data_IF_443316490800
#
_entry.id   IF_443316490800
#
_cell.length_a   1.000
_cell.length_b   1.000
_cell.length_c   1.000
_cell.angle_alpha   90.00
_cell.angle_beta   90.00
_cell.angle_gamma   90.00
#
_symmetry.space_group_name_H-M   'P 1'
#
loop_
_entity.id
_entity.type
_entity.pdbx_description
1 polymer ?
#
# COMPACT_ATOMS: atom_id res chain seq x y z
N UNK A 1 2.03 -61.07 49.07
CA UNK A 1 3.32 -59.57 49.33
C UNK A 1 3.47 -59.64 47.96
N UNK A 2 3.12 -58.82 46.96
CA UNK A 2 3.44 -57.28 46.89
C UNK A 2 5.57 -57.00 46.34
N UNK A 3 5.16 -56.97 45.39
CA UNK A 3 5.28 -55.11 44.98
C UNK A 3 4.91 -55.27 43.60
N UNK A 4 4.04 -54.39 43.44
CA UNK A 4 3.62 -53.28 42.52
C UNK A 4 4.21 -52.68 41.68
N UNK A 5 4.99 -53.17 40.37
CA UNK A 5 5.86 -52.00 40.25
C UNK A 5 4.98 -50.77 38.82
N UNK A 6 4.40 -49.54 39.50
CA UNK A 6 3.88 -49.07 38.95
C UNK A 6 4.66 -48.51 37.79
N UNK A 7 4.37 -48.61 36.71
CA UNK A 7 4.45 -47.81 35.27
C UNK A 7 3.58 -46.50 35.37
N UNK A 8 4.37 -45.25 35.76
CA UNK A 8 4.00 -44.02 35.95
C UNK A 8 4.48 -43.05 34.80
N UNK A 9 4.33 -43.93 33.16
CA UNK A 9 5.20 -42.56 32.24
C UNK A 9 4.12 -41.14 32.74
N UNK A 10 4.71 -40.12 32.72
CA UNK A 10 4.37 -38.79 33.00
C UNK A 10 4.57 -38.13 31.26
N UNK A 11 3.70 -38.85 30.61
CA UNK A 11 3.34 -38.29 29.16
C UNK A 11 2.64 -36.93 29.44
N UNK A 12 3.67 -36.27 29.58
CA UNK A 12 3.72 -34.29 29.64
C UNK A 12 3.03 -34.28 28.05
N UNK A 13 2.08 -33.60 28.10
CA UNK A 13 1.73 -33.24 26.35
C UNK A 13 2.27 -32.01 26.13
N UNK A 14 3.61 -32.29 25.19
CA UNK A 14 4.12 -31.11 24.53
C UNK A 14 2.88 -30.12 23.78
N UNK A 15 2.20 -29.39 23.73
CA UNK A 15 1.22 -28.66 22.83
C UNK A 15 1.93 -28.00 22.29
N UNK A 16 2.24 -28.73 21.24
CA UNK A 16 3.07 -28.10 19.95
C UNK A 16 2.52 -26.74 19.56
N UNK A 17 2.28 -25.68 19.90
CA UNK A 17 1.20 -24.72 18.87
C UNK A 17 1.79 -24.29 17.76
N UNK A 18 1.02 -25.14 16.63
CA UNK A 18 1.55 -24.71 15.38
C UNK A 18 0.97 -23.21 14.71
N UNK A 19 1.58 -22.29 15.08
CA UNK A 19 1.45 -21.07 14.84
C UNK A 19 1.55 -21.07 13.06
N UNK A 20 0.60 -20.43 12.85
CA UNK A 20 0.53 -20.10 10.83
C UNK A 20 1.08 -19.54 10.79
N UNK A 21 1.94 -19.85 9.67
CA UNK A 21 2.81 -18.40 9.71
C UNK A 21 2.24 -17.22 8.94
N UNK A 22 3.10 -15.91 9.71
CA UNK A 22 2.09 -14.79 8.95
C UNK A 22 2.81 -14.61 7.69
N UNK A 23 1.41 -14.20 6.71
CA UNK A 23 1.52 -14.08 5.75
C UNK A 23 0.47 -12.79 5.20
N UNK A 24 1.05 -12.09 4.84
CA UNK A 24 0.25 -10.76 4.06
C UNK A 24 -0.94 -10.58 2.94
N UNK A 25 -1.38 -10.45 2.77
CA UNK A 25 -2.14 -10.47 1.23
C UNK A 25 -2.42 -9.04 0.60
N UNK A 26 -2.22 -8.77 -0.14
CA UNK A 26 -2.16 -7.35 -1.21
C UNK A 26 -3.07 -7.73 -2.03
N UNK A 27 -4.19 -6.93 -2.13
CA UNK A 27 -4.27 -6.36 -3.65
C UNK A 27 -3.61 -6.26 -5.27
N UNK A 28 -3.81 -7.18 -6.03
CA UNK A 28 -3.53 -7.02 -7.25
C UNK A 28 -2.45 -5.95 -7.81
N UNK A 29 -3.46 -4.35 -7.12
CA UNK A 29 -3.39 -3.11 -7.56
C UNK A 29 -3.54 -2.10 -6.67
N UNK A 30 -2.92 -1.16 -6.73
CA UNK A 30 -3.64 -0.28 -5.66
C UNK A 30 -3.67 1.33 -6.53
N UNK A 31 -5.02 1.76 -6.87
CA UNK A 31 -4.93 2.88 -7.16
C UNK A 31 -4.84 4.04 -6.23
N UNK A 32 -4.23 5.48 -7.13
CA UNK A 32 -4.40 6.48 -5.69
C UNK A 32 -5.78 7.05 -5.13
N UNK A 33 -5.73 7.48 -4.01
CA UNK A 33 -7.01 8.10 -3.23
C UNK A 33 -8.59 6.90 -3.47
N UNK A 34 -8.19 6.02 -3.51
CA UNK A 34 -8.81 4.80 -3.39
C UNK A 34 -8.59 3.96 -2.10
N UNK A 35 -9.54 3.59 -1.13
CA UNK A 35 -9.35 2.96 -0.08
C UNK A 35 -8.92 1.30 -0.54
N UNK A 36 -7.75 1.05 -0.05
CA UNK A 36 -7.09 -0.30 -0.24
C UNK A 36 -7.69 -1.47 1.00
N UNK A 37 -8.25 -2.45 1.10
CA UNK A 37 -8.00 -3.19 1.65
C UNK A 37 -7.13 -4.13 2.22
N UNK A 38 -6.12 -4.41 3.16
CA UNK A 38 -5.07 -4.98 3.17
C UNK A 38 -5.48 -6.49 4.11
N UNK A 39 -5.40 -7.51 4.22
CA UNK A 39 -5.70 -8.57 4.90
C UNK A 39 -4.01 -9.30 4.81
N UNK A 40 -4.47 -10.12 6.03
CA UNK A 40 -3.13 -10.97 6.63
C UNK A 40 -3.88 -12.30 7.26
N UNK A 41 -3.18 -13.37 7.34
CA UNK A 41 -3.56 -14.65 8.00
C UNK A 41 -2.03 -15.11 8.66
N UNK A 42 -2.54 -15.81 10.02
CA UNK A 42 -1.62 -16.35 10.75
C UNK A 42 -1.06 -15.22 11.56
N UNK A 43 -0.02 -15.62 12.57
CA UNK A 43 0.57 -14.82 13.39
C UNK A 43 -0.70 -14.77 14.40
N UNK A 44 0.21 -13.87 15.71
CA UNK A 44 -0.82 -13.59 16.97
C UNK A 44 -0.96 -12.52 17.22
N UNK A 45 -2.18 -12.22 17.58
CA UNK A 45 -2.81 -10.84 17.86
C UNK A 45 -1.86 -10.52 18.84
N UNK A 46 -1.52 -8.87 18.89
CA UNK A 46 -1.64 -7.59 18.55
C UNK A 46 -1.00 -7.61 17.78
N UNK A 47 -1.55 -7.02 16.07
CA UNK A 47 -0.70 -7.27 15.18
C UNK A 47 -0.38 -5.34 14.93
N UNK A 48 0.77 -4.95 14.46
CA UNK A 48 1.37 -3.78 13.61
C UNK A 48 1.33 -3.57 12.52
N UNK A 49 0.35 -3.33 11.50
CA UNK A 49 0.16 -3.03 10.45
C UNK A 49 0.95 -1.50 9.41
N UNK A 50 1.99 -1.70 8.69
CA UNK A 50 2.57 -0.89 8.19
C UNK A 50 2.50 -0.55 6.69
N UNK A 51 2.28 0.91 5.86
CA UNK A 51 2.56 0.89 4.46
C UNK A 51 3.97 1.97 4.52
N UNK A 52 4.82 1.18 3.46
CA UNK A 52 6.05 1.75 3.39
C UNK A 52 5.94 1.94 1.88
N UNK A 53 6.91 3.50 1.67
CA UNK A 53 7.13 3.58 0.49
C UNK A 53 8.59 2.88 -0.25
N UNK A 54 8.80 2.71 -1.32
CA UNK A 54 9.91 1.90 -1.31
C UNK A 54 10.68 2.98 -2.19
N UNK A 55 10.06 3.55 -3.08
CA UNK A 55 10.46 4.47 -4.70
C UNK A 55 9.42 5.63 -4.24
N UNK A 56 9.72 6.78 -4.77
CA UNK A 56 10.98 7.73 -4.16
C UNK A 56 10.95 7.67 -2.63
N UNK A 57 12.22 6.92 -2.22
CA UNK A 57 12.43 7.13 -0.89
C UNK A 57 13.67 7.19 -0.71
N UNK A 58 14.63 8.72 -0.25
CA UNK A 58 16.18 8.72 0.16
C UNK A 58 16.91 7.86 0.87
N UNK A 59 15.81 6.91 1.66
CA UNK A 59 16.56 6.16 2.73
C UNK A 59 16.62 4.71 2.33
N UNK A 60 15.63 4.35 0.94
CA UNK A 60 15.75 3.34 0.56
C UNK A 60 14.04 2.59 1.05
N UNK A 61 13.67 3.05 1.94
CA UNK A 61 12.05 2.58 2.83
C UNK A 61 11.62 3.63 3.53
N UNK A 62 10.42 4.23 3.47
CA UNK A 62 10.08 5.37 4.28
C UNK A 62 8.75 4.61 4.80
N UNK A 63 8.16 4.77 5.99
CA UNK A 63 6.79 3.72 6.89
C UNK A 63 6.32 5.66 6.20
N UNK A 64 4.72 5.35 5.89
CA UNK A 64 3.93 6.63 5.57
C UNK A 64 2.51 6.60 6.40
N UNK A 65 2.21 5.42 7.01
CA UNK A 65 1.17 4.24 7.40
C UNK A 65 1.56 3.41 8.53
N UNK A 66 1.03 3.61 9.98
CA UNK A 66 1.09 2.74 10.83
C UNK A 66 -0.16 2.34 11.51
N UNK A 67 -0.32 1.48 11.89
CA UNK A 67 -1.87 0.98 12.55
C UNK A 67 -2.03 -0.50 13.74
N UNK A 68 -2.27 -0.22 14.82
CA UNK A 68 -2.46 -1.15 15.48
C UNK A 68 -3.91 -1.62 15.82
N UNK A 69 -4.19 -3.20 15.89
CA UNK A 69 -4.90 -3.83 15.33
C UNK A 69 -4.96 -5.09 16.10
N UNK A 70 -6.40 -5.30 16.73
CA UNK A 70 -6.45 -7.49 17.51
C UNK A 70 -6.88 -8.16 15.91
N UNK A 71 -7.42 -7.52 14.81
CA UNK A 71 -8.06 -8.00 13.67
C UNK A 71 -7.05 -8.31 12.19
N UNK A 72 -7.24 -9.05 11.45
CA UNK A 72 -6.11 -9.44 10.33
C UNK A 72 -6.40 -8.56 9.40
N UNK A 73 -6.96 -7.21 9.34
CA UNK A 73 -7.54 -6.73 8.28
C UNK A 73 -7.23 -5.07 8.40
N UNK A 74 -6.75 -4.37 8.06
CA UNK A 74 -6.95 -3.29 7.98
C UNK A 74 -7.41 -2.03 6.42
N UNK A 75 -8.24 -1.44 6.36
CA UNK A 75 -8.41 -0.65 5.29
C UNK A 75 -7.48 0.67 5.28
N UNK A 76 -7.02 0.81 4.47
CA UNK A 76 -5.81 2.29 4.16
C UNK A 76 -6.51 2.98 2.81
N UNK A 77 -6.55 4.29 3.51
CA UNK A 77 -6.86 5.48 2.45
C UNK A 77 -5.27 5.49 1.10
N UNK A 78 -4.84 5.11 -0.01
CA UNK A 78 -4.25 5.18 -0.96
C UNK A 78 -3.51 6.83 -1.56
N UNK A 79 -2.93 7.45 -0.23
CA UNK A 79 -1.98 8.64 -0.27
C UNK A 79 -0.81 8.91 -0.86
N UNK A 80 -0.32 7.72 -1.14
CA UNK A 80 0.93 7.80 -1.90
C UNK A 80 0.80 8.05 -3.15
N UNK A 81 1.83 8.55 -3.72
CA UNK A 81 2.31 9.49 -4.89
C UNK A 81 1.89 8.40 -5.86
N UNK A 82 1.22 8.78 -7.32
CA UNK A 82 1.30 7.75 -8.53
C UNK A 82 2.54 7.56 -9.12
N UNK A 83 2.50 6.37 -9.38
CA UNK A 83 3.67 5.60 -9.85
C UNK A 83 5.26 5.63 -8.98
N UNK A 84 4.55 5.75 -7.97
CA UNK A 84 5.29 5.20 -6.32
C UNK A 84 5.23 3.74 -6.59
N UNK A 85 6.56 3.17 -5.57
CA UNK A 85 6.38 1.71 -5.33
C UNK A 85 6.16 1.83 -3.90
N UNK A 86 5.27 1.09 -3.43
CA UNK A 86 4.85 0.68 -1.98
C UNK A 86 5.09 -0.70 -1.32
N UNK A 87 4.97 -1.17 -0.07
CA UNK A 87 5.08 -2.76 0.64
C UNK A 87 4.11 -2.52 1.89
N UNK A 88 3.37 -3.49 2.18
CA UNK A 88 2.46 -3.23 2.93
C UNK A 88 3.19 -4.21 4.32
N UNK A 89 3.80 -3.98 5.01
CA UNK A 89 4.41 -5.27 6.38
C UNK A 89 3.51 -4.97 7.24
N UNK A 90 3.43 -6.35 8.11
CA UNK A 90 2.83 -6.53 9.09
C UNK A 90 3.51 -7.60 10.52
N UNK A 91 3.99 -6.78 11.72
CA UNK A 91 3.91 -7.56 12.73
C UNK A 91 3.22 -7.68 13.56
N UNK A 92 3.39 -8.96 14.32
CA UNK A 92 2.66 -9.98 15.23
C UNK A 92 3.33 -9.38 16.26
N UNK A 93 2.66 -10.13 17.69
CA UNK A 93 3.20 -9.87 19.14
C UNK A 93 4.24 -11.43 19.27
N UNK A 94 4.34 -12.19 18.23
CA UNK A 94 5.12 -13.20 18.35
C UNK A 94 6.68 -12.93 18.51
N UNK A 95 7.62 -13.21 19.49
CA UNK A 95 8.76 -13.33 19.65
C UNK A 95 9.78 -13.64 17.88
N UNK A 96 8.85 -14.32 17.18
CA UNK A 96 9.83 -15.09 16.23
C UNK A 96 9.59 -14.25 14.77
N UNK A 97 8.08 -13.22 14.44
CA UNK A 97 8.09 -12.86 13.42
C UNK A 97 8.41 -11.60 13.71
N UNK A 98 9.33 -10.92 13.42
CA UNK A 98 9.73 -9.34 13.75
C UNK A 98 9.25 -8.64 12.67
N UNK A 99 8.95 -9.11 11.31
CA UNK A 99 8.20 -7.91 10.72
C UNK A 99 7.83 -8.81 8.93
N UNK A 100 6.89 -8.91 8.42
CA UNK A 100 6.33 -10.07 7.57
C UNK A 100 5.60 -8.74 6.54
N UNK A 101 6.45 -8.70 4.93
CA UNK A 101 5.98 -8.06 4.23
C UNK A 101 5.55 -8.67 3.24
N UNK A 102 4.50 -7.98 2.30
CA UNK A 102 4.62 -7.82 0.65
C UNK A 102 5.06 -8.52 -0.13
N UNK A 103 4.80 -8.23 -1.63
CA UNK A 103 5.80 -7.86 -2.31
C UNK A 103 5.42 -6.34 -3.01
N UNK A 104 6.29 -6.10 -3.14
CA UNK A 104 6.45 -4.48 -3.70
C UNK A 104 5.20 -4.02 -4.84
N UNK A 105 4.71 -2.65 -4.67
CA UNK A 105 3.03 -2.94 -5.70
C UNK A 105 3.45 -1.47 -6.09
N UNK A 106 2.68 -1.12 -7.44
CA UNK A 106 3.36 0.17 -7.81
C UNK A 106 1.25 0.47 -7.37
N UNK A 107 1.64 2.11 -8.08
CA UNK A 107 0.56 2.91 -7.37
C UNK A 107 -0.24 3.47 -8.62
N UNK A 108 -1.43 3.73 -9.19
CA UNK A 108 -1.47 4.23 -10.47
C UNK A 108 -2.62 5.28 -9.89
N UNK A 109 -1.97 6.51 -11.26
CA UNK A 109 -3.52 7.90 -10.61
C UNK A 109 -4.35 7.44 -10.65
N UNK A 110 -4.85 8.15 -10.43
CA UNK A 110 -6.55 8.39 -9.54
C UNK A 110 -7.34 8.97 -11.00
N UNK A 111 -7.49 8.57 -11.86
CA UNK A 111 -7.45 9.14 -13.15
C UNK A 111 -7.72 8.51 -14.30
N UNK A 112 -8.58 8.62 -15.52
CA UNK A 112 -7.93 8.40 -16.63
C UNK A 112 -7.09 8.96 -17.39
N UNK A 113 -6.03 8.43 -17.97
CA UNK A 113 -5.64 9.78 -18.53
C UNK A 113 -6.34 10.32 -19.23
N UNK A 114 -5.66 11.73 -19.24
CA UNK A 114 -6.04 12.67 -20.00
C UNK A 114 -5.59 12.56 -21.22
N UNK A 115 -7.01 12.06 -22.28
CA UNK A 115 -6.85 11.71 -23.58
C UNK A 115 -6.34 12.91 -23.75
N UNK A 116 -5.35 13.38 -24.37
CA UNK A 116 -4.86 14.48 -25.14
C UNK A 116 -6.27 14.17 -26.35
N UNK A 117 -7.21 15.22 -26.26
CA UNK A 117 -8.06 14.66 -27.56
C UNK A 117 -7.43 15.79 -28.58
N UNK A 118 -6.85 14.83 -29.44
CA UNK A 118 -5.93 15.26 -30.98
C UNK A 118 -6.69 16.95 -31.15
N UNK A 119 -6.31 18.20 -30.97
CA UNK A 119 -6.41 19.38 -31.27
C UNK A 119 -7.20 19.59 -32.65
N UNK A 120 -7.38 18.58 -33.66
CA UNK A 120 -7.93 18.31 -34.79
C UNK A 120 -9.23 18.61 -34.47
N UNK A 121 -10.14 18.80 -34.06
CA UNK A 121 -11.19 18.84 -33.97
C UNK A 121 -12.48 20.51 -33.23
N UNK A 122 -11.43 21.25 -33.05
CA UNK A 122 -11.68 22.53 -32.79
C UNK A 122 -12.06 23.35 -34.30
N UNK A 123 -12.93 23.43 -34.68
CA UNK A 123 -13.34 23.75 -35.94
C UNK A 123 -13.49 25.76 -35.55
N UNK A 124 -12.29 26.29 -36.10
CA UNK A 124 -11.97 27.67 -35.58
C UNK A 124 -13.11 28.51 -36.01
N UNK A 125 -14.06 29.25 -35.33
CA UNK A 125 -14.75 30.59 -35.51
C UNK A 125 -13.72 31.43 -36.25
N UNK A 126 -13.84 32.32 -37.16
CA UNK A 126 -12.74 33.14 -38.48
C UNK A 126 -12.83 34.38 -37.64
N UNK A 127 -13.02 34.49 -36.03
CA UNK A 127 -13.01 35.51 -35.61
C UNK A 127 -12.19 35.80 -34.69
N UNK A 128 -11.05 35.25 -34.38
CA UNK A 128 -9.57 35.86 -33.49
C UNK A 128 -8.19 36.04 -34.22
N UNK A 129 -8.08 37.15 -34.14
CA UNK A 129 -6.82 37.80 -34.10
C UNK A 129 -5.87 37.03 -33.76
N UNK A 130 -4.40 36.92 -34.30
CA UNK A 130 -3.37 36.55 -33.76
C UNK A 130 -3.14 36.44 -32.65
N UNK A 131 -2.96 37.86 -32.23
CA UNK A 131 -2.84 37.88 -30.91
C UNK A 131 -3.24 37.01 -29.45
N UNK A 132 -4.30 36.70 -29.59
CA UNK A 132 -5.73 36.33 -28.95
C UNK A 132 -5.79 34.90 -29.03
N UNK A 133 -5.09 34.67 -29.92
CA UNK A 133 -4.90 32.95 -29.81
C UNK A 133 -3.71 32.24 -29.07
N UNK A 134 -2.99 32.96 -28.95
CA UNK A 134 -1.13 32.78 -28.49
C UNK A 134 -1.66 32.37 -26.76
N UNK A 135 -2.44 34.02 -26.22
CA UNK A 135 -2.76 33.78 -25.09
C UNK A 135 -3.81 32.68 -24.57
N UNK A 136 -4.84 32.54 -25.61
CA UNK A 136 -5.54 31.34 -24.98
C UNK A 136 -4.70 29.67 -25.13
N UNK A 137 -4.18 30.15 -25.64
CA UNK A 137 -2.85 27.99 -25.60
C UNK A 137 -2.34 28.86 -24.37
N UNK A 138 -1.79 29.92 -23.94
CA UNK A 138 -1.02 30.22 -22.80
C UNK A 138 -1.84 29.63 -21.42
N UNK A 139 -3.08 29.99 -21.45
CA UNK A 139 -3.68 30.15 -19.93
C UNK A 139 -4.47 28.63 -20.06
N UNK A 140 -4.17 27.68 -21.09
CA UNK A 140 -4.87 26.60 -21.14
C UNK A 140 -3.36 25.92 -20.71
N UNK A 141 -2.75 26.29 -21.11
CA UNK A 141 -1.12 25.20 -20.52
C UNK A 141 -0.46 25.70 -19.24
N UNK A 142 -0.97 26.75 -18.36
CA UNK A 142 -0.80 27.40 -17.87
C UNK A 142 -1.28 26.47 -15.95
N UNK A 143 -2.31 25.79 -16.43
CA UNK A 143 -3.43 24.88 -15.24
C UNK A 143 -2.64 23.57 -15.22
N UNK A 144 -1.46 23.08 -16.26
CA UNK A 144 -1.41 21.88 -15.89
C UNK A 144 -0.24 21.67 -15.56
N UNK A 145 0.60 22.57 -14.66
CA UNK A 145 1.73 22.28 -14.15
C UNK A 145 1.43 22.25 -12.63
N UNK A 146 1.40 20.80 -11.88
CA UNK A 146 1.87 21.04 -10.45
C UNK A 146 3.27 21.32 -10.79
N UNK A 147 3.97 22.64 -9.84
CA UNK A 147 4.72 23.24 -9.44
C UNK A 147 5.78 22.28 -8.68
N UNK A 148 6.95 21.46 -8.90
CA UNK A 148 8.12 21.14 -8.33
C UNK A 148 8.15 22.28 -7.62
N UNK A 149 8.83 22.38 -6.16
CA UNK A 149 9.66 23.08 -5.73
C UNK A 149 8.73 24.58 -5.07
N UNK A 150 8.23 24.06 -3.76
CA UNK A 150 7.93 25.08 -2.43
C UNK A 150 8.14 24.29 -1.35
N UNK A 151 9.40 24.09 -1.06
CA UNK A 151 10.24 23.94 0.23
C UNK A 151 11.57 23.90 0.01
#
# INVERSE_FOLDING_TARGET
MRCLTLFLASLLPLVVYCQSPLVVDTPVSITQCQPVLITWSGGISPYVASVWVTDPCPTGSCAIAVTSTTTTSWTWMAVAYSGGKIQFCVSDSSTTNPLTCSSILSVYPSGTPYVALPLSSYHIHPRLTSSQQTLLVYLLTSRASPSPYQL
#
